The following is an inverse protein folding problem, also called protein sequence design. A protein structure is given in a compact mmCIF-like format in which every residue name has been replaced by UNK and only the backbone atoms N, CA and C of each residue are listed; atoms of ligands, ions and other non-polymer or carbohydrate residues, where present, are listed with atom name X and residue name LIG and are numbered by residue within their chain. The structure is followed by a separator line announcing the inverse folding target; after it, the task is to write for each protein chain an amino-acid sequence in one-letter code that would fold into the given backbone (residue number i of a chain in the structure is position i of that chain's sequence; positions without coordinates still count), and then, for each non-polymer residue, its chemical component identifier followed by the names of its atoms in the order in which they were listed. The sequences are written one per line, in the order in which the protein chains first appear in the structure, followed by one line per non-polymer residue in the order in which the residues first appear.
data_IF_551020921476
#
_entry.id   IF_551020921476
#
_cell.length_a   1.000
_cell.length_b   1.000
_cell.length_c   1.000
_cell.angle_alpha   90.00
_cell.angle_beta   90.00
_cell.angle_gamma   90.00
#
_symmetry.space_group_name_H-M   'P 1'
#
loop_
_entity.id
_entity.type
_entity.pdbx_description
1 polymer ?
#
# COMPACT_ATOMS: atom_id res chain seq x y z
N UNK A 1 25.96 7.54 -17.34
CA UNK A 1 24.79 8.56 -17.14
C UNK A 1 24.06 8.02 -15.68
N UNK A 2 24.70 8.59 -14.23
CA UNK A 2 24.36 8.15 -13.15
C UNK A 2 23.08 8.94 -13.29
N UNK A 3 20.89 8.29 -12.91
CA UNK A 3 20.20 8.26 -13.04
C UNK A 3 20.36 9.19 -11.46
N UNK A 4 19.28 10.48 -11.66
CA UNK A 4 19.00 11.00 -10.57
C UNK A 4 18.74 10.46 -9.11
N UNK A 5 19.12 10.66 -8.28
CA UNK A 5 18.52 10.00 -6.61
C UNK A 5 17.10 10.66 -6.74
N UNK A 6 16.07 9.88 -6.73
CA UNK A 6 14.90 10.40 -5.84
C UNK A 6 14.86 10.46 -4.54
N UNK A 7 14.57 12.09 -3.82
CA UNK A 7 14.09 12.03 -2.96
C UNK A 7 12.76 12.22 -2.38
N UNK A 8 12.28 11.63 -1.76
CA UNK A 8 10.98 11.62 -1.54
C UNK A 8 10.55 12.32 -0.07
N UNK A 9 9.73 12.65 -0.47
CA UNK A 9 9.29 13.46 0.57
C UNK A 9 8.19 13.04 1.68
N UNK A 10 7.92 13.52 2.78
CA UNK A 10 6.98 13.16 3.73
C UNK A 10 5.95 13.40 3.76
N UNK A 11 4.93 12.85 3.28
CA UNK A 11 2.94 13.77 3.15
C UNK A 11 3.03 13.50 4.62
N UNK A 12 2.44 14.90 5.31
CA UNK A 12 1.63 14.72 6.43
C UNK A 12 0.34 14.85 6.51
N UNK A 13 -0.32 14.03 6.75
CA UNK A 13 -1.95 14.19 6.91
C UNK A 13 -2.35 14.38 8.04
N UNK A 14 -2.73 15.35 8.60
CA UNK A 14 -3.09 15.54 9.88
C UNK A 14 -4.75 16.37 9.86
N UNK A 15 -5.57 15.43 9.14
CA UNK A 15 -7.11 15.34 9.26
C UNK A 15 -7.75 14.04 9.65
N UNK A 16 -8.92 14.61 10.34
CA UNK A 16 -9.79 13.01 10.78
C UNK A 16 -10.31 12.39 9.65
N UNK A 17 -10.00 11.39 9.12
CA UNK A 17 -9.92 10.83 7.64
C UNK A 17 -11.10 9.84 8.09
N UNK A 18 -12.44 9.94 7.67
CA UNK A 18 -13.87 9.23 7.69
C UNK A 18 -13.36 8.26 6.98
N UNK A 19 -13.35 6.70 7.86
CA UNK A 19 -13.46 5.20 7.06
C UNK A 19 -13.86 5.22 6.02
N UNK A 20 -14.68 5.94 5.67
CA UNK A 20 -15.63 5.82 4.48
C UNK A 20 -14.97 6.18 2.67
N UNK A 21 -14.01 6.97 2.86
CA UNK A 21 -13.07 7.60 1.94
C UNK A 21 -12.63 6.47 0.98
N UNK A 22 -13.06 6.38 0.17
CA UNK A 22 -12.44 5.44 -0.61
C UNK A 22 -10.96 5.15 -0.83
N UNK A 23 -10.32 3.98 -0.85
CA UNK A 23 -8.87 3.84 -0.58
C UNK A 23 -8.14 4.51 -1.94
N UNK A 24 -6.87 4.69 -1.88
CA UNK A 24 -5.86 4.63 -2.91
C UNK A 24 -5.77 3.34 -3.09
N UNK A 25 -5.69 3.23 -4.56
CA UNK A 25 -5.38 1.54 -5.07
C UNK A 25 -4.07 1.51 -5.66
N UNK A 26 -3.07 0.85 -5.81
CA UNK A 26 -1.99 0.61 -6.25
C UNK A 26 -1.85 -0.30 -6.92
N UNK A 27 -1.51 -0.47 -8.29
CA UNK A 27 -1.40 -2.10 -8.78
C UNK A 27 0.33 -1.93 -8.86
N UNK A 28 0.44 -3.23 -8.20
CA UNK A 28 2.03 -3.41 -8.12
C UNK A 28 2.86 -4.56 -9.06
N UNK A 29 3.70 -4.13 -9.94
CA UNK A 29 4.19 -5.51 -11.09
C UNK A 29 5.30 -5.29 -11.42
N UNK A 30 6.11 -6.69 -11.41
CA UNK A 30 7.21 -7.16 -11.50
C UNK A 30 8.06 -6.24 -12.63
N UNK A 31 9.49 -6.91 -12.85
CA UNK A 31 10.03 -6.13 -13.78
C UNK A 31 9.77 -6.54 -15.08
N UNK A 32 9.47 -7.99 -15.18
CA UNK A 32 8.57 -8.46 -16.50
C UNK A 32 7.37 -8.14 -17.02
N UNK A 33 6.66 -7.21 -16.36
CA UNK A 33 5.68 -7.08 -16.35
C UNK A 33 4.16 -7.76 -15.69
N UNK A 34 4.56 -8.77 -15.16
CA UNK A 34 3.79 -9.68 -14.44
C UNK A 34 2.97 -8.89 -13.21
N UNK A 35 1.61 -9.36 -12.88
CA UNK A 35 0.88 -8.77 -11.71
C UNK A 35 1.92 -9.10 -9.94
N UNK A 36 1.78 -8.27 -9.22
CA UNK A 36 2.62 -8.82 -8.64
C UNK A 36 1.68 -8.65 -6.86
N UNK A 37 0.88 -7.79 -7.14
CA UNK A 37 0.05 -7.29 -5.71
C UNK A 37 -0.47 -6.21 -5.80
N UNK A 38 -1.96 -5.68 -5.51
CA UNK A 38 -2.94 -5.18 -5.21
C UNK A 38 -2.98 -4.58 -3.76
N UNK A 39 -2.82 -3.24 -3.39
CA UNK A 39 -2.61 -2.46 -2.64
C UNK A 39 -3.50 -1.29 -2.10
N UNK A 40 -4.69 -1.41 -1.48
CA UNK A 40 -5.67 -0.40 -1.29
C UNK A 40 -4.91 -0.08 -0.11
N UNK A 41 -4.78 1.42 0.42
CA UNK A 41 -4.18 2.26 1.38
C UNK A 41 -5.33 3.30 1.52
N UNK A 42 -5.88 3.65 3.05
CA UNK A 42 -6.49 4.98 3.48
C UNK A 42 -6.00 4.94 4.94
N UNK A 43 -6.87 5.78 5.08
CA UNK A 43 -6.14 6.21 6.48
C UNK A 43 -6.82 5.12 7.89
N UNK A 44 -7.61 3.91 7.78
CA UNK A 44 -7.78 2.96 8.28
C UNK A 44 -6.22 2.15 8.26
N UNK A 45 -5.73 1.85 7.19
CA UNK A 45 -4.59 1.32 7.34
C UNK A 45 -4.30 0.51 5.50
N UNK A 46 -3.96 -0.39 5.44
CA UNK A 46 -3.42 -1.56 4.50
C UNK A 46 -4.24 -2.77 4.33
N UNK A 47 -4.45 -3.29 3.12
CA UNK A 47 -5.35 -4.03 2.48
C UNK A 47 -3.84 -4.46 1.53
N UNK A 48 -3.65 -5.71 1.52
CA UNK A 48 -2.92 -6.38 0.42
C UNK A 48 -3.92 -7.70 -0.40
N UNK A 49 -3.20 -7.52 -1.87
CA UNK A 49 -4.06 -8.71 -2.72
C UNK A 49 -3.29 -9.39 -3.27
N UNK A 50 -3.32 -10.22 -3.91
CA UNK A 50 -2.47 -11.28 -4.61
C UNK A 50 -3.42 -12.32 -5.45
N UNK A 51 -2.70 -13.05 -6.80
CA UNK A 51 -3.18 -14.37 -7.21
C UNK A 51 -3.80 -13.20 -8.76
N UNK A 52 -4.47 -13.40 -9.70
CA UNK A 52 -4.72 -12.96 -10.78
C UNK A 52 -5.66 -11.73 -10.64
N UNK A 53 -5.12 -10.80 -11.04
CA UNK A 53 -5.59 -9.25 -10.33
C UNK A 53 -6.09 -9.14 -9.53
N UNK A 54 -5.53 -9.47 -8.60
CA UNK A 54 -5.60 -9.13 -6.68
C UNK A 54 -7.11 -9.16 -6.47
N UNK A 55 -7.09 -11.03 -6.90
CA UNK A 55 -8.27 -11.41 -6.48
C UNK A 55 -8.73 -12.08 -5.05
N UNK A 56 -7.23 -12.13 -4.28
CA UNK A 56 -7.13 -13.18 -3.64
C UNK A 56 -6.21 -11.85 -2.03
N UNK A 57 -7.27 -11.84 -1.20
CA UNK A 57 -6.75 -10.65 0.20
C UNK A 57 -5.76 -11.73 0.66
N UNK A 58 -4.59 -11.10 1.12
CA UNK A 58 -3.45 -11.65 1.56
C UNK A 58 -3.53 -10.85 3.06
N UNK A 59 -3.92 -9.69 3.49
CA UNK A 59 -3.64 -8.36 4.65
C UNK A 59 -4.78 -7.81 4.78
N UNK A 60 -5.23 -7.73 5.83
CA UNK A 60 -6.23 -6.25 6.35
C UNK A 60 -5.38 -6.15 7.44
N UNK A 61 -5.45 -4.88 7.64
CA UNK A 61 -4.31 -4.53 9.09
C UNK A 61 -4.73 -3.07 9.03
N UNK A 62 -4.79 -2.47 10.35
CA UNK A 62 -4.72 -1.02 10.42
C UNK A 62 -3.00 -1.20 10.48
N UNK A 63 -3.07 0.65 10.74
CA UNK A 63 -1.54 0.93 10.97
C UNK A 63 -0.90 0.41 12.19
N UNK A 64 -1.56 0.38 13.21
CA UNK A 64 -1.08 -0.12 14.48
C UNK A 64 -0.43 -1.72 14.42
N UNK A 65 -1.53 -2.54 13.72
CA UNK A 65 -1.27 -3.83 13.82
C UNK A 65 -1.16 -3.89 12.47
N UNK A 66 -0.28 -3.13 11.32
CA UNK A 66 0.76 -3.84 10.98
C UNK A 66 1.83 -3.36 11.21
N UNK A 67 1.96 -2.56 12.10
CA UNK A 67 3.54 -1.77 12.03
C UNK A 67 4.42 -2.85 13.59
N UNK A 68 3.27 -3.24 14.34
CA UNK A 68 3.50 -4.34 15.05
C UNK A 68 3.93 -5.20 14.44
N UNK A 69 3.56 -5.90 13.59
CA UNK A 69 3.69 -7.12 12.76
C UNK A 69 5.21 -6.88 11.97
N UNK A 70 5.66 -5.51 11.65
CA UNK A 70 6.60 -5.03 11.07
C UNK A 70 7.89 -5.09 11.96
N UNK A 71 7.86 -4.81 13.01
CA UNK A 71 8.72 -4.52 14.46
C UNK A 71 8.91 -5.93 14.57
N UNK A 72 8.50 -7.41 14.76
CA UNK A 72 9.30 -8.44 14.69
C UNK A 72 10.28 -9.11 13.52
#
# INVERSE_FOLDING_TARGET
MKKPKRRVGVFRYAHDVWLDTAPLVVWGYDKAGNFACRLEINSAGLAVYSGPKGGKKLLDASWEKLTAQLEL
#
